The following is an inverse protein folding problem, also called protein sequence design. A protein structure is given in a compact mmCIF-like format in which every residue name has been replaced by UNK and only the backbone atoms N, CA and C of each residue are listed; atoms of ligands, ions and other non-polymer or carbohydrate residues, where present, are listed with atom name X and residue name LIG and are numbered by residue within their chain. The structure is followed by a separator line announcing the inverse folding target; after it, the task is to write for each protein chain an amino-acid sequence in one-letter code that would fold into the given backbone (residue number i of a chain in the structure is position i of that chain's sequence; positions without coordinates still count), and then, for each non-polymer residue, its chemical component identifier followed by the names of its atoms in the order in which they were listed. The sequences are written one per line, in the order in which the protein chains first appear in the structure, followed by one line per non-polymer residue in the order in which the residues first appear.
data_IF_915488104139
#
_entry.id   IF_915488104139
#
_cell.length_a   1.000
_cell.length_b   1.000
_cell.length_c   1.000
_cell.angle_alpha   90.00
_cell.angle_beta   90.00
_cell.angle_gamma   90.00
#
_symmetry.space_group_name_H-M   'P 1'
#
loop_
_entity.id
_entity.type
_entity.pdbx_description
1 polymer ?
#
# COMPACT_ATOMS: atom_id res chain seq x y z
N UNK A 1 52.52 64.65 35.59
CA UNK A 1 51.79 65.20 33.86
C UNK A 1 52.12 63.50 33.36
N UNK A 2 51.15 62.80 34.00
CA UNK A 2 49.29 62.45 33.90
C UNK A 2 48.96 63.22 32.85
N UNK A 3 48.30 62.29 31.26
CA UNK A 3 47.44 62.22 31.07
C UNK A 3 46.88 60.84 31.18
N UNK A 4 46.38 60.02 31.06
CA UNK A 4 45.45 59.07 30.88
C UNK A 4 44.15 59.11 30.01
N UNK A 5 44.25 58.62 28.90
CA UNK A 5 43.24 58.79 27.92
C UNK A 5 43.02 57.39 27.81
N UNK A 6 41.22 57.31 28.29
CA UNK A 6 40.41 55.28 28.41
C UNK A 6 39.67 55.66 27.27
N UNK A 7 39.61 55.16 26.08
CA UNK A 7 38.82 54.92 24.68
C UNK A 7 38.11 54.04 25.40
N UNK A 8 36.57 54.48 25.39
CA UNK A 8 35.86 53.88 26.03
C UNK A 8 34.90 52.95 24.61
N UNK A 9 35.03 51.58 24.77
CA UNK A 9 34.91 50.43 24.19
C UNK A 9 33.06 50.63 24.20
N UNK A 10 32.44 51.19 23.12
CA UNK A 10 30.51 50.73 22.90
C UNK A 10 30.67 49.65 22.32
N UNK A 11 29.96 48.90 23.23
CA UNK A 11 29.34 47.32 22.86
C UNK A 11 28.27 47.72 21.73
N UNK A 12 28.41 47.41 20.61
CA UNK A 12 26.90 47.21 20.23
C UNK A 12 25.93 46.22 20.85
N UNK A 13 24.93 46.67 21.08
CA UNK A 13 23.16 46.11 21.72
C UNK A 13 23.34 45.36 20.36
N UNK A 14 23.31 43.96 20.68
CA UNK A 14 22.45 43.09 19.81
C UNK A 14 21.08 43.11 19.92
N UNK A 15 20.46 43.61 19.09
CA UNK A 15 19.07 43.45 18.43
C UNK A 15 18.88 42.13 18.08
N UNK A 16 18.21 41.32 18.85
CA UNK A 16 17.19 40.05 18.21
C UNK A 16 16.25 40.43 17.25
N UNK A 17 16.31 40.11 15.97
CA UNK A 17 15.62 40.74 15.17
C UNK A 17 14.79 39.20 15.27
N UNK A 18 13.55 39.62 15.46
CA UNK A 18 12.37 38.70 15.29
C UNK A 18 12.33 38.18 14.13
N UNK A 19 12.93 37.29 13.48
CA UNK A 19 12.47 36.89 12.34
C UNK A 19 11.34 36.35 11.86
N UNK A 20 10.24 37.55 11.47
CA UNK A 20 8.83 36.94 11.22
C UNK A 20 9.31 36.02 9.47
N UNK A 21 8.69 34.33 9.97
CA UNK A 21 8.97 34.21 8.81
C UNK A 21 7.77 34.51 7.65
N UNK A 22 7.82 34.68 6.86
CA UNK A 22 7.39 35.26 5.45
C UNK A 22 6.29 34.63 5.69
N UNK A 23 5.04 34.94 5.70
CA UNK A 23 3.57 35.03 5.55
C UNK A 23 3.40 33.54 4.69
N UNK A 24 3.09 32.87 4.69
CA UNK A 24 3.13 31.56 3.82
C UNK A 24 1.58 32.05 2.97
N UNK A 25 1.85 32.85 1.55
CA UNK A 25 0.47 33.09 0.97
C UNK A 25 -0.08 31.52 0.73
N UNK A 26 -1.68 31.93 0.97
CA UNK A 26 -2.75 30.36 0.65
C UNK A 26 -3.29 30.38 -0.88
N UNK A 27 -2.96 29.46 -1.29
CA UNK A 27 -3.32 29.07 -2.36
C UNK A 27 -5.57 29.50 -2.75
N UNK A 28 -5.66 30.17 -3.60
CA UNK A 28 -7.11 30.62 -3.43
C UNK A 28 -7.86 29.13 -4.01
N UNK A 29 -9.29 29.44 -3.42
CA UNK A 29 -10.58 28.20 -4.05
C UNK A 29 -10.22 27.29 -4.96
N UNK A 30 -10.28 28.75 -6.14
CA UNK A 30 -10.24 28.37 -7.80
C UNK A 30 -9.05 27.57 -7.85
N UNK A 31 -7.42 27.80 -7.44
CA UNK A 31 -6.33 26.71 -7.82
C UNK A 31 -6.78 25.73 -6.51
N UNK A 32 -7.02 25.71 -5.88
CA UNK A 32 -7.34 24.28 -4.96
C UNK A 32 -8.69 23.39 -5.84
N UNK A 33 -9.18 23.58 -6.20
CA UNK A 33 -10.63 22.86 -6.97
C UNK A 33 -9.78 22.42 -7.99
N UNK A 34 -8.76 22.99 -8.79
CA UNK A 34 -8.47 22.35 -9.65
C UNK A 34 -7.07 21.11 -9.37
N UNK A 35 -6.76 21.05 -8.56
CA UNK A 35 -5.93 20.26 -7.66
C UNK A 35 -6.60 18.98 -7.11
N UNK A 36 -8.14 19.27 -6.56
CA UNK A 36 -8.71 18.65 -6.20
C UNK A 36 -9.88 17.79 -7.41
N UNK A 37 -10.33 18.52 -8.14
CA UNK A 37 -10.69 18.13 -9.51
C UNK A 37 -9.56 16.63 -10.17
N UNK A 38 -8.64 17.07 -10.56
CA UNK A 38 -7.29 15.81 -10.62
C UNK A 38 -7.02 14.79 -9.69
N UNK A 39 -6.94 15.10 -8.65
CA UNK A 39 -7.16 14.21 -7.19
C UNK A 39 -8.36 13.50 -7.19
N UNK A 40 -9.88 13.64 -7.44
CA UNK A 40 -11.08 12.82 -7.68
C UNK A 40 -10.71 11.83 -8.55
N UNK A 41 -10.21 12.29 -9.93
CA UNK A 41 -10.31 11.75 -11.13
C UNK A 41 -9.14 10.18 -10.89
N UNK A 42 -7.68 10.46 -10.20
CA UNK A 42 -6.34 9.72 -9.90
C UNK A 42 -6.00 9.69 -8.44
N UNK A 43 -6.91 9.25 -7.66
CA UNK A 43 -6.99 8.91 -6.08
C UNK A 43 -5.43 8.37 -5.82
N UNK A 44 -4.74 8.63 -4.80
CA UNK A 44 -3.89 7.81 -4.49
C UNK A 44 -1.96 7.53 -5.47
N UNK A 45 -2.46 8.05 -6.38
CA UNK A 45 -1.20 8.07 -7.47
C UNK A 45 -0.39 9.99 -7.73
N UNK A 46 1.12 9.78 -8.06
CA UNK A 46 1.30 11.15 -8.10
C UNK A 46 1.53 10.92 -9.86
N UNK A 47 0.84 12.45 -10.01
CA UNK A 47 0.50 13.14 -11.37
C UNK A 47 2.29 13.02 -11.95
N UNK A 48 2.00 12.55 -12.86
CA UNK A 48 3.59 12.92 -13.83
C UNK A 48 3.80 14.33 -13.82
N UNK A 49 5.50 14.65 -14.76
CA UNK A 49 5.85 15.47 -14.46
C UNK A 49 5.23 16.32 -15.64
N UNK A 50 4.99 15.82 -16.89
CA UNK A 50 4.40 17.05 -17.66
C UNK A 50 2.34 17.27 -17.28
N UNK A 51 2.05 16.60 -16.11
CA UNK A 51 0.58 16.47 -16.19
C UNK A 51 1.32 18.05 -14.67
N UNK A 52 2.11 17.62 -13.86
CA UNK A 52 1.91 18.47 -12.74
C UNK A 52 1.97 19.76 -13.37
N UNK A 53 3.19 20.26 -14.37
CA UNK A 53 3.37 21.25 -15.07
C UNK A 53 2.75 22.05 -15.83
N UNK A 54 1.59 21.41 -16.41
CA UNK A 54 0.22 21.48 -16.61
C UNK A 54 -1.04 21.88 -15.63
N UNK A 55 -0.69 21.27 -14.61
CA UNK A 55 -1.61 21.98 -13.42
C UNK A 55 -0.97 23.07 -13.03
N UNK A 56 0.12 23.02 -12.59
CA UNK A 56 1.08 24.63 -12.33
C UNK A 56 0.52 25.62 -13.08
N UNK A 57 0.43 25.24 -14.33
CA UNK A 57 0.57 27.01 -15.32
C UNK A 57 -1.34 26.96 -15.24
N UNK A 58 -2.20 26.15 -15.26
CA UNK A 58 -3.25 26.43 -15.08
C UNK A 58 -4.04 27.23 -13.53
N UNK A 59 -3.36 27.03 -12.82
CA UNK A 59 -3.16 27.45 -11.31
C UNK A 59 -2.83 29.22 -11.29
N UNK A 60 -1.48 29.50 -12.37
CA UNK A 60 -1.01 30.49 -12.37
C UNK A 60 -1.58 31.37 -12.93
N UNK A 61 -2.62 30.81 -13.83
CA UNK A 61 -3.03 31.34 -15.04
C UNK A 61 -4.93 32.19 -13.93
N UNK A 62 -4.73 31.71 -12.66
CA UNK A 62 -6.38 32.03 -12.18
C UNK A 62 -5.35 33.55 -11.61
N UNK A 63 -6.01 34.95 -11.27
CA UNK A 63 -5.84 36.30 -10.98
C UNK A 63 -5.40 35.65 -9.36
N UNK A 64 -4.41 35.93 -8.98
CA UNK A 64 -3.77 35.66 -7.37
C UNK A 64 -3.01 34.61 -7.11
N UNK A 65 -3.00 33.90 -7.95
CA UNK A 65 -2.14 32.40 -7.65
C UNK A 65 -0.55 32.51 -8.46
N UNK A 66 -0.48 34.12 -8.76
CA UNK A 66 1.28 33.87 -9.71
C UNK A 66 2.50 33.33 -9.03
N UNK A 67 2.21 32.84 -7.53
CA UNK A 67 3.42 33.03 -6.68
C UNK A 67 3.56 30.99 -6.35
N UNK A 68 2.14 30.70 -7.21
CA UNK A 68 2.24 28.90 -6.92
C UNK A 68 3.37 28.16 -7.99
N UNK A 69 4.20 27.43 -7.31
CA UNK A 69 5.19 26.56 -8.00
C UNK A 69 4.68 24.93 -8.20
N UNK A 70 5.77 24.71 -9.21
CA UNK A 70 6.02 23.58 -9.38
C UNK A 70 5.94 22.57 -8.02
N UNK A 71 6.89 22.48 -7.15
CA UNK A 71 7.58 22.15 -6.07
C UNK A 71 5.68 22.10 -4.92
N UNK A 72 5.34 23.40 -5.19
CA UNK A 72 4.13 23.54 -4.42
C UNK A 72 2.79 22.30 -4.63
N UNK A 73 2.95 22.22 -6.01
CA UNK A 73 2.02 21.00 -6.28
C UNK A 73 2.18 19.83 -6.30
N UNK A 74 3.57 19.35 -6.25
CA UNK A 74 4.33 17.75 -6.27
C UNK A 74 3.98 17.54 -4.49
N UNK A 75 4.47 18.64 -3.73
CA UNK A 75 4.05 18.51 -2.07
C UNK A 75 2.78 18.67 -1.73
N UNK A 76 1.63 18.67 -2.55
CA UNK A 76 0.13 18.90 -2.14
C UNK A 76 -0.21 17.42 -2.47
N UNK A 77 0.11 17.25 -3.90
CA UNK A 77 -0.11 15.37 -3.72
C UNK A 77 0.69 14.57 -2.79
N UNK A 78 1.76 14.67 -2.39
CA UNK A 78 2.82 13.78 -1.80
C UNK A 78 2.00 14.14 -0.12
N UNK A 79 1.82 15.55 0.21
CA UNK A 79 0.91 14.98 1.77
C UNK A 79 -0.32 14.52 1.61
N UNK A 80 -1.10 14.57 0.69
CA UNK A 80 -2.38 13.88 0.22
C UNK A 80 -2.22 12.54 -0.28
N UNK A 81 -1.10 11.92 -0.35
CA UNK A 81 -0.98 10.16 -0.84
C UNK A 81 -0.76 9.69 0.76
N UNK A 82 0.17 10.58 1.44
CA UNK A 82 0.64 10.31 2.72
C UNK A 82 -0.48 10.27 3.76
N UNK A 83 -1.57 11.16 3.55
CA UNK A 83 -2.70 11.37 4.26
C UNK A 83 -3.79 10.38 4.23
N UNK A 84 -3.82 10.00 2.84
CA UNK A 84 -4.78 8.51 2.59
C UNK A 84 -4.14 7.64 2.72
N UNK A 85 -2.93 7.23 3.01
CA UNK A 85 -2.18 6.04 3.00
C UNK A 85 -2.49 5.83 4.40
N UNK A 86 -2.14 7.43 5.32
CA UNK A 86 -2.24 6.90 6.57
C UNK A 86 -3.67 6.66 7.46
N UNK A 87 -4.74 7.07 6.49
CA UNK A 87 -5.72 6.77 6.93
C UNK A 87 -6.20 5.17 6.67
N UNK A 88 -5.66 4.50 5.53
CA UNK A 88 -5.41 3.04 5.13
C UNK A 88 -4.73 2.49 5.98
N UNK A 89 -3.85 2.89 6.79
CA UNK A 89 -3.19 1.91 7.96
C UNK A 89 -3.33 2.08 8.95
N UNK A 90 -4.47 3.30 9.75
CA UNK A 90 -4.88 3.27 10.80
C UNK A 90 -6.37 2.95 11.44
N UNK A 91 -6.29 1.51 11.70
CA UNK A 91 -7.22 1.04 12.78
C UNK A 91 -6.16 1.99 14.31
N UNK A 92 -6.48 2.52 14.74
CA UNK A 92 -4.93 3.42 16.29
C UNK A 92 -5.01 1.70 17.03
N UNK A 93 -5.68 1.07 17.27
CA UNK A 93 -5.58 0.13 17.90
C UNK A 93 -4.65 -0.68 17.43
N UNK A 94 -4.68 -1.08 16.19
CA UNK A 94 -3.88 -2.19 15.40
C UNK A 94 -3.14 -1.92 14.13
N UNK A 95 -1.73 -0.82 14.62
CA UNK A 95 -1.00 -0.23 13.54
C UNK A 95 -0.03 -0.96 12.63
N UNK A 96 -0.07 -1.99 13.05
CA UNK A 96 0.34 -2.97 12.00
C UNK A 96 -0.22 -3.80 10.87
N UNK A 97 -1.73 -3.52 11.59
CA UNK A 97 -3.05 -4.12 10.22
C UNK A 97 -3.19 -3.06 8.98
N UNK A 98 -2.42 -3.62 8.06
CA UNK A 98 -2.83 -2.57 6.47
C UNK A 98 -4.40 -2.93 6.25
N UNK A 99 -4.82 -2.33 5.64
CA UNK A 99 -6.23 -2.50 5.10
C UNK A 99 -6.65 -3.84 4.50
N UNK A 100 -5.45 -4.41 2.94
CA UNK A 100 -5.18 -5.20 2.83
C UNK A 100 -5.09 -6.40 3.44
N UNK A 101 -4.46 -6.69 4.69
CA UNK A 101 -4.18 -7.34 6.04
C UNK A 101 -5.31 -7.90 6.44
N UNK A 102 -6.27 -6.42 6.87
CA UNK A 102 -7.83 -6.97 7.12
C UNK A 102 -8.50 -7.62 6.54
N UNK A 103 -8.52 -7.20 5.27
CA UNK A 103 -9.74 -7.75 4.16
C UNK A 103 -8.76 -9.54 4.32
N UNK A 104 -8.04 -9.86 4.27
CA UNK A 104 -7.67 -11.10 4.41
C UNK A 104 -7.41 -11.63 5.42
N UNK A 105 -7.81 -11.42 7.06
CA UNK A 105 -8.09 -11.36 8.03
C UNK A 105 -9.37 -12.04 8.29
N UNK A 106 -10.23 -11.07 7.61
CA UNK A 106 -11.80 -11.14 7.88
C UNK A 106 -12.40 -12.64 6.84
N UNK A 107 -11.24 -12.89 6.00
CA UNK A 107 -11.37 -13.95 4.82
C UNK A 107 -11.12 -15.36 6.21
N UNK A 108 -10.14 -15.47 6.17
CA UNK A 108 -9.34 -16.63 7.24
C UNK A 108 -10.68 -16.52 8.15
N UNK A 109 -10.82 -15.74 9.22
CA UNK A 109 -11.72 -15.80 10.39
C UNK A 109 -12.94 -16.27 9.81
N UNK A 110 -13.24 -15.93 8.82
CA UNK A 110 -14.80 -16.27 8.18
C UNK A 110 -14.91 -18.06 7.91
N UNK A 111 -13.95 -18.66 7.88
CA UNK A 111 -13.39 -19.95 7.59
C UNK A 111 -12.99 -20.85 8.55
N UNK A 112 -12.70 -19.91 10.25
CA UNK A 112 -11.87 -20.45 10.95
C UNK A 112 -12.45 -19.69 12.42
N UNK A 113 -13.92 -19.34 12.89
CA UNK A 113 -13.87 -18.57 13.90
C UNK A 113 -13.39 -18.38 15.12
N UNK A 114 -12.68 -19.83 15.36
CA UNK A 114 -11.76 -20.17 16.67
C UNK A 114 -10.70 -20.57 16.29
N UNK A 115 -9.75 -19.91 15.77
CA UNK A 115 -8.55 -20.25 15.07
C UNK A 115 -7.49 -20.85 16.32
N UNK A 116 -7.17 -22.04 16.01
CA UNK A 116 -5.78 -22.42 17.53
C UNK A 116 -4.73 -21.45 17.26
N UNK A 117 -3.93 -21.22 18.39
CA UNK A 117 -2.73 -20.72 18.47
C UNK A 117 -1.86 -20.54 17.06
N UNK A 118 -1.33 -21.67 16.67
CA UNK A 118 -0.63 -22.60 15.31
C UNK A 118 -1.14 -21.67 14.09
N UNK A 119 -2.66 -21.85 14.15
CA UNK A 119 -3.18 -21.23 13.03
C UNK A 119 -2.88 -19.33 12.82
N UNK A 120 -3.35 -19.03 14.06
CA UNK A 120 -2.58 -17.75 13.99
C UNK A 120 -1.43 -17.60 14.00
N UNK A 121 0.08 -18.08 14.30
CA UNK A 121 1.22 -17.86 14.05
C UNK A 121 1.44 -18.50 12.20
N UNK A 122 0.48 -18.90 11.68
CA UNK A 122 0.10 -19.53 10.30
C UNK A 122 0.18 -17.99 9.23
N UNK A 123 -0.91 -17.46 10.14
CA UNK A 123 -1.59 -15.97 9.50
C UNK A 123 -0.91 -15.09 9.27
N UNK A 124 0.14 -14.69 10.67
CA UNK A 124 1.07 -13.86 11.08
C UNK A 124 2.66 -13.77 10.12
N UNK A 125 2.67 -15.24 9.92
CA UNK A 125 4.07 -15.86 8.93
C UNK A 125 3.30 -15.17 7.59
N UNK A 126 1.93 -15.40 6.76
CA UNK A 126 1.72 -14.81 5.68
C UNK A 126 1.50 -13.48 5.42
N UNK A 127 1.60 -13.04 6.63
CA UNK A 127 1.45 -11.39 6.40
C UNK A 127 2.41 -10.46 6.60
N UNK A 128 2.90 -11.49 7.29
CA UNK A 128 4.58 -10.58 7.43
C UNK A 128 5.23 -9.90 6.94
N UNK A 129 4.79 -10.25 5.15
CA UNK A 129 5.69 -9.49 4.13
C UNK A 129 4.69 -8.25 3.87
N UNK A 130 3.45 -7.95 4.57
CA UNK A 130 3.20 -6.63 4.87
C UNK A 130 3.26 -5.68 5.87
N UNK A 131 4.26 -6.25 6.93
CA UNK A 131 4.80 -5.87 7.76
C UNK A 131 3.97 -5.96 9.07
N UNK A 132 2.49 -6.89 9.40
CA UNK A 132 2.01 -7.18 10.03
C UNK A 132 2.89 -8.38 11.36
N UNK A 133 2.68 -7.82 12.69
CA UNK A 133 2.94 -8.63 14.06
C UNK A 133 1.81 -9.53 14.09
N UNK A 134 2.95 -10.48 14.09
CA UNK A 134 1.92 -11.70 14.74
C UNK A 134 0.93 -11.22 16.58
N UNK A 135 1.26 -10.07 17.22
CA UNK A 135 0.51 -9.69 18.45
C UNK A 135 -0.73 -8.99 17.55
N UNK A 136 -0.54 -8.28 16.69
CA UNK A 136 -1.49 -7.48 16.53
C UNK A 136 -2.46 -8.02 15.61
N UNK A 137 -2.28 -9.73 14.90
CA UNK A 137 -2.92 -10.55 14.40
C UNK A 137 -3.90 -11.35 16.05
N UNK A 138 -3.46 -11.60 16.87
CA UNK A 138 -3.86 -12.04 17.79
C UNK A 138 -4.75 -11.10 18.62
N UNK A 139 -4.42 -10.16 18.86
CA UNK A 139 -5.36 -9.02 19.39
C UNK A 139 -6.49 -8.82 18.61
N UNK A 140 -6.25 -8.51 16.85
CA UNK A 140 -7.28 -8.22 16.33
C UNK A 140 -8.18 -9.49 16.07
N UNK A 141 -7.83 -10.63 16.42
CA UNK A 141 -8.69 -12.06 16.11
C UNK A 141 -9.54 -12.13 17.83
N UNK A 142 -8.91 -12.03 18.92
CA UNK A 142 -9.67 -11.83 20.20
C UNK A 142 -10.86 -10.84 19.73
N UNK A 143 -10.17 -9.93 19.41
CA UNK A 143 -11.41 -8.57 19.52
C UNK A 143 -12.34 -8.59 18.33
N UNK A 144 -12.17 -8.85 17.53
CA UNK A 144 -13.45 -9.44 16.32
C UNK A 144 -14.13 -10.42 16.71
N UNK A 145 -13.37 -12.16 17.24
CA UNK A 145 -14.07 -12.84 17.31
C UNK A 145 -15.25 -12.69 18.15
N UNK A 146 -15.17 -11.99 19.42
CA UNK A 146 -15.95 -11.60 20.53
C UNK A 146 -17.22 -11.05 19.79
N UNK A 147 -16.78 -10.20 19.09
CA UNK A 147 -18.13 -8.91 17.91
C UNK A 147 -18.63 -9.83 16.95
N UNK A 148 -17.93 -10.58 16.45
CA UNK A 148 -18.89 -10.96 14.80
C UNK A 148 -20.15 -12.46 15.56
N UNK A 149 -19.55 -12.85 16.99
CA UNK A 149 -20.80 -14.08 17.48
C UNK A 149 -21.98 -12.63 17.83
N UNK A 150 -21.87 -11.42 17.79
CA UNK A 150 -23.34 -10.79 18.60
C UNK A 150 -23.49 -9.80 17.58
N UNK A 151 -24.33 -10.49 16.65
CA UNK A 151 -25.54 -9.17 16.25
C UNK A 151 -26.20 -9.15 17.80
N UNK A 152 -26.42 -7.64 17.86
CA UNK A 152 -27.60 -7.12 18.54
C UNK A 152 -27.91 -8.43 19.58
N UNK A 153 -27.22 -7.98 20.67
CA UNK A 153 -27.98 -8.22 22.27
C UNK A 153 -27.09 -6.96 22.51
N UNK A 154 -27.69 -5.91 22.96
CA UNK A 154 -28.14 -4.90 23.33
C UNK A 154 -28.36 -5.42 25.52
N UNK A 155 -27.59 -5.05 26.37
CA UNK A 155 -27.75 -5.83 27.28
C UNK A 155 -29.14 -5.03 28.03
N UNK A 156 -30.42 -5.33 27.69
CA UNK A 156 -31.41 -5.34 28.16
C UNK A 156 -31.58 -5.70 29.78
N UNK A 157 -31.61 -4.39 30.18
CA UNK A 157 -31.39 -4.77 31.65
C UNK A 157 -32.71 -5.19 31.83
N UNK A 158 -32.23 -6.66 32.49
CA UNK A 158 -33.35 -7.36 33.31
C UNK A 158 -33.68 -6.74 34.50
N UNK A 159 -35.00 -6.26 33.60
CA UNK A 159 -36.11 -5.14 34.85
C UNK A 159 -36.74 -6.43 35.61
N UNK A 160 -36.21 -7.13 36.85
CA UNK A 160 -36.77 -7.56 37.60
C UNK A 160 -37.89 -6.72 38.51
N UNK A 161 -39.33 -6.95 37.47
CA UNK A 161 -40.44 -6.26 38.54
C UNK A 161 -41.53 -7.34 37.81
N UNK A 162 -41.40 -8.32 39.09
CA UNK A 162 -42.67 -9.60 39.50
C UNK A 162 -42.98 -9.29 40.71
N UNK A 163 -44.23 -8.35 40.76
CA UNK A 163 -45.19 -8.54 42.16
C UNK A 163 -45.86 -9.40 42.11
N UNK A 164 -46.64 -9.95 43.13
CA UNK A 164 -47.77 -10.48 43.73
C UNK A 164 -47.97 -12.21 43.24
N UNK A 165 -48.14 -13.15 44.08
CA UNK A 165 -49.03 -13.17 45.56
C UNK A 165 -48.43 -14.47 46.38
N UNK A 166 -48.73 -14.67 47.24
CA UNK A 166 -49.40 -14.97 48.45
C UNK A 166 -48.75 -14.93 50.07
N UNK A 167 -49.45 -14.91 51.24
CA UNK A 167 -50.12 -14.51 52.57
C UNK A 167 -49.20 -14.92 53.63
N UNK A 168 -49.13 -14.06 54.68
CA UNK A 168 -49.38 -14.82 56.04
C UNK A 168 -47.28 -14.68 57.07
N UNK A 169 -47.94 -13.42 57.70
CA UNK A 169 -47.74 -13.05 58.94
C UNK A 169 -47.32 -13.99 59.84
N UNK A 170 -46.65 -13.86 61.90
CA UNK A 170 -45.63 -12.75 61.56
C UNK A 170 -44.81 -13.62 62.81
N UNK A 171 -44.40 -12.61 63.97
CA UNK A 171 -43.22 -11.22 63.71
C UNK A 171 -42.20 -12.04 64.61
N UNK A 172 -40.83 -10.58 64.50
CA UNK A 172 -40.29 -10.24 65.41
C UNK A 172 -39.31 -8.95 65.04
N UNK A 173 -39.67 -8.23 65.75
CA UNK A 173 -38.85 -6.61 65.52
C UNK A 173 -37.24 -6.68 66.48
N UNK A 174 -36.69 -5.98 66.68
CA UNK A 174 -36.85 -4.43 66.11
C UNK A 174 -35.26 -3.90 65.71
N UNK A 175 -34.92 -2.49 65.14
CA UNK A 175 -34.39 -1.15 65.94
C UNK A 175 -33.19 -1.44 65.10
N UNK A 176 -32.47 -0.76 64.27
CA UNK A 176 -32.78 0.58 63.63
C UNK A 176 -31.62 1.34 63.20
N UNK A 177 -32.62 2.63 62.33
CA UNK A 177 -31.60 3.63 61.74
C UNK A 177 -30.11 3.53 61.02
N UNK A 178 -29.54 3.90 60.01
CA UNK A 178 -30.06 5.30 59.96
C UNK A 178 -29.37 5.49 58.40
N UNK A 179 -29.43 6.61 57.95
CA UNK A 179 -29.20 7.22 56.38
C UNK A 179 -28.32 7.27 55.45
N UNK A 180 -28.82 7.34 54.39
CA UNK A 180 -27.47 7.37 52.99
C UNK A 180 -26.56 8.78 53.26
N UNK A 181 -25.27 8.82 53.29
CA UNK A 181 -24.18 9.40 53.18
C UNK A 181 -23.97 9.63 51.85
N UNK A 182 -24.31 10.72 51.43
CA UNK A 182 -24.46 11.84 50.24
C UNK A 182 -22.62 12.28 50.40
N UNK A 183 -22.01 11.94 50.29
CA UNK A 183 -20.74 12.51 50.14
C UNK A 183 -20.01 13.55 49.43
N UNK A 184 -20.26 14.81 48.92
CA UNK A 184 -19.78 15.86 48.07
C UNK A 184 -18.21 15.24 47.86
N UNK A 185 -17.73 15.27 46.80
CA UNK A 185 -16.52 15.10 45.75
C UNK A 185 -16.06 16.27 45.64
N UNK A 186 -14.79 16.53 46.52
CA UNK A 186 -14.38 18.07 46.26
C UNK A 186 -13.76 18.18 45.04
N UNK A 187 -13.76 18.92 44.51
CA UNK A 187 -13.44 19.39 42.86
C UNK A 187 -11.41 20.06 43.05
N UNK A 188 -10.97 19.83 44.12
CA UNK A 188 -9.47 20.48 44.48
C UNK A 188 -8.52 19.56 43.97
N UNK A 189 -8.55 18.33 43.53
CA UNK A 189 -7.60 17.55 42.56
C UNK A 189 -7.20 17.57 41.46
N UNK A 190 -6.35 18.71 41.09
CA UNK A 190 -5.64 18.58 39.61
C UNK A 190 -4.63 17.30 39.41
N UNK A 191 -4.68 16.28 38.38
CA UNK A 191 -4.04 15.48 37.98
C UNK A 191 -2.51 15.87 38.33
N UNK A 192 -1.79 15.28 38.70
CA UNK A 192 -0.30 15.27 38.52
C UNK A 192 0.49 14.39 37.37
N UNK A 193 0.82 15.49 36.77
CA UNK A 193 1.46 14.35 35.66
C UNK A 193 2.79 13.98 36.06
N UNK A 194 2.82 12.58 36.03
CA UNK A 194 4.53 11.93 35.91
C UNK A 194 5.48 12.70 34.98
N UNK A 195 6.57 13.02 35.58
CA UNK A 195 8.16 13.65 34.71
C UNK A 195 8.57 12.93 33.57
N UNK A 196 8.60 13.31 32.25
CA UNK A 196 9.68 12.95 31.85
C UNK A 196 10.76 12.83 31.68
N UNK A 197 11.22 11.30 31.68
CA UNK A 197 12.45 11.16 31.82
C UNK A 197 12.89 11.24 30.06
N UNK A 198 14.21 12.72 30.62
CA UNK A 198 14.93 12.56 28.75
C UNK A 198 15.86 11.75 29.09
N UNK A 199 16.68 10.47 28.34
CA UNK A 199 17.65 9.32 28.16
C UNK A 199 18.74 10.59 27.74
N UNK A 200 19.59 10.54 28.54
CA UNK A 200 21.05 11.52 27.98
C UNK A 200 21.67 10.96 27.51
N UNK A 201 22.10 11.03 26.00
CA UNK A 201 23.00 10.73 25.17
C UNK A 201 24.28 10.34 25.94
N UNK A 202 25.03 8.76 25.94
CA UNK A 202 26.25 8.74 26.79
C UNK A 202 27.18 8.88 25.50
N UNK A 203 27.98 9.74 25.79
CA UNK A 203 29.38 9.50 24.65
C UNK A 203 30.07 8.45 25.36
N UNK A 204 30.65 7.68 24.06
CA UNK A 204 31.82 6.84 24.07
C UNK A 204 32.86 6.81 23.40
N UNK A 205 33.72 7.45 23.08
CA UNK A 205 35.22 7.36 22.51
C UNK A 205 35.55 6.02 21.98
N UNK A 206 35.50 6.54 20.62
CA UNK A 206 36.90 5.38 20.24
C UNK A 206 36.97 3.89 20.14
N UNK A 207 36.88 3.28 19.10
CA UNK A 207 38.09 1.64 18.95
C UNK A 207 37.83 1.70 17.63
N UNK A 208 39.10 2.60 16.37
CA UNK A 208 39.52 2.49 15.15
C UNK A 208 39.85 0.86 14.80
N UNK A 209 39.42 -0.15 13.91
CA UNK A 209 39.73 -0.97 13.29
C UNK A 209 39.26 -1.55 11.96
N UNK A 210 39.82 -1.50 11.27
CA UNK A 210 39.62 -2.13 9.53
C UNK A 210 38.93 -2.55 9.64
N UNK A 211 38.05 -2.23 8.16
CA UNK A 211 37.89 -3.60 6.85
C UNK A 211 36.97 -3.01 5.93
N UNK A 212 37.98 -3.61 4.58
CA UNK A 212 37.59 -2.98 3.00
C UNK A 212 36.18 -3.64 2.76
N UNK A 213 35.91 -3.15 1.58
CA UNK A 213 34.76 -3.72 0.55
C UNK A 213 33.58 -3.68 0.71
N UNK A 214 33.20 -2.42 -0.55
CA UNK A 214 32.20 -2.61 -1.40
C UNK A 214 31.40 -1.47 -2.14
N UNK A 215 32.34 -0.90 -2.90
CA UNK A 215 30.95 -0.15 -3.76
C UNK A 215 30.45 -0.67 -4.52
N UNK A 216 29.06 -0.35 -4.54
CA UNK A 216 27.98 -0.65 -5.14
C UNK A 216 27.23 0.86 -4.97
N UNK A 217 26.99 1.37 -5.91
CA UNK A 217 26.00 2.27 -6.43
C UNK A 217 25.16 2.09 -7.44
N UNK A 218 23.73 2.36 -6.81
CA UNK A 218 22.54 2.20 -7.40
C UNK A 218 22.51 3.41 -8.48
N UNK A 219 22.93 3.81 -9.81
CA UNK A 219 22.82 4.04 -11.22
C UNK A 219 21.05 4.03 -11.36
N UNK A 220 20.39 4.95 -11.60
CA UNK A 220 19.55 5.23 -12.26
C UNK A 220 19.62 5.03 -14.17
N UNK A 221 18.81 4.49 -14.42
CA UNK A 221 18.47 4.43 -15.92
C UNK A 221 17.58 5.90 -16.28
N UNK A 222 17.88 6.63 -17.06
CA UNK A 222 17.52 7.55 -17.71
C UNK A 222 16.46 7.00 -19.19
N UNK A 223 15.17 7.96 -18.81
CA UNK A 223 14.49 7.78 -19.94
C UNK A 223 14.14 8.79 -20.87
N UNK A 224 14.77 9.05 -21.68
CA UNK A 224 14.54 10.50 -23.10
C UNK A 224 14.37 9.56 -24.32
N UNK A 225 12.98 9.87 -24.73
CA UNK A 225 12.73 10.04 -25.83
C UNK A 225 12.70 9.61 -27.27
N UNK A 226 12.03 9.12 -28.37
CA UNK A 226 11.68 10.24 -29.06
C UNK A 226 10.92 9.49 -30.09
N UNK A 227 9.54 10.09 -30.92
CA UNK A 227 9.25 10.65 -31.82
C UNK A 227 8.48 9.03 -33.33
N UNK A 228 7.31 9.63 -33.52
CA UNK A 228 7.39 9.55 -34.94
C UNK A 228 6.97 8.34 -35.71
N UNK A 229 6.07 7.93 -36.71
CA UNK A 229 5.77 7.59 -38.15
C UNK A 229 4.37 7.54 -38.53
N UNK A 230 3.83 8.44 -38.75
CA UNK A 230 2.85 8.59 -39.84
C UNK A 230 2.03 7.42 -40.60
N UNK A 231 0.85 7.51 -40.59
CA UNK A 231 0.32 6.52 -41.77
C UNK A 231 0.53 6.20 -43.07
N UNK A 232 0.01 5.25 -43.71
CA UNK A 232 -1.25 5.77 -44.87
C UNK A 232 -1.92 4.40 -44.72
N UNK A 233 -3.34 4.42 -44.85
CA UNK A 233 -4.67 3.81 -45.32
C UNK A 233 -4.75 3.62 -46.68
N UNK A 234 -5.93 2.77 -47.40
CA UNK A 234 -6.81 2.80 -48.65
C UNK A 234 -6.01 2.55 -49.76
N UNK A 235 -5.93 1.10 -50.27
CA UNK A 235 -6.20 0.47 -51.19
C UNK A 235 -7.61 0.64 -51.80
N UNK A 236 -8.04 0.79 -53.15
CA UNK A 236 -8.43 0.16 -54.06
C UNK A 236 -8.40 0.40 -55.48
N UNK A 237 -7.82 -0.83 -56.35
CA UNK A 237 -8.19 -1.06 -57.76
C UNK A 237 -7.54 -2.36 -58.17
N UNK A 238 -9.26 -3.40 -58.64
CA UNK A 238 -8.53 -4.32 -59.39
C UNK A 238 -8.48 -3.50 -61.33
N UNK A 239 -8.09 -4.14 -61.67
CA UNK A 239 -8.63 -5.46 -62.62
C UNK A 239 -7.82 -6.18 -63.60
N UNK A 240 -8.73 -7.75 -63.22
CA UNK A 240 -8.24 -8.71 -64.36
C UNK A 240 -7.18 -9.24 -64.89
N UNK A 241 -6.40 -10.40 -65.04
CA UNK A 241 -6.16 -11.51 -65.88
C UNK A 241 -4.96 -12.41 -65.51
N UNK A 242 -5.40 -13.18 -65.18
CA UNK A 242 -4.41 -14.60 -66.13
C UNK A 242 -4.62 -15.55 -65.60
N UNK A 243 -4.61 -16.56 -66.04
CA UNK A 243 -5.25 -18.21 -65.29
C UNK A 243 -4.10 -18.49 -65.81
N UNK A 244 -3.19 -19.26 -64.77
CA UNK A 244 -2.37 -20.21 -64.92
C UNK A 244 -2.48 -21.18 -63.34
N UNK A 245 -3.11 -22.41 -63.64
CA UNK A 245 -3.01 -23.93 -62.94
C UNK A 245 -1.45 -24.19 -62.75
N UNK A 246 -1.03 -24.16 -61.80
CA UNK A 246 -0.08 -25.52 -61.08
C UNK A 246 -0.08 -25.60 -59.43
N UNK A 247 0.05 -27.50 -60.13
CA UNK A 247 -0.16 -28.28 -58.75
C UNK A 247 0.66 -28.00 -57.89
N UNK A 248 -0.03 -29.07 -56.76
CA UNK A 248 1.34 -29.34 -55.20
C UNK A 248 1.85 -30.36 -55.47
N UNK A 249 3.33 -30.52 -54.91
CA UNK A 249 3.92 -31.70 -54.46
C UNK A 249 3.86 -31.86 -53.15
N UNK A 250 2.39 -32.92 -52.94
CA UNK A 250 2.28 -33.31 -51.58
C UNK A 250 3.64 -34.35 -51.09
N UNK A 251 3.76 -34.02 -50.06
CA UNK A 251 4.60 -35.47 -49.73
C UNK A 251 4.97 -34.92 -48.17
N UNK A 252 4.67 -35.93 -47.33
CA UNK A 252 4.86 -35.90 -45.57
C UNK A 252 3.52 -35.42 -44.62
N UNK A 253 2.32 -36.26 -45.15
CA UNK A 253 1.29 -36.06 -44.40
C UNK A 253 1.00 -38.01 -43.74
N UNK A 254 1.67 -38.68 -43.34
CA UNK A 254 1.48 -40.13 -43.43
C UNK A 254 2.49 -40.30 -42.05
N UNK A 255 2.25 -40.04 -40.44
CA UNK A 255 2.31 -40.42 -39.49
C UNK A 255 1.77 -39.77 -38.71
N UNK A 256 0.29 -39.85 -38.11
CA UNK A 256 -0.59 -39.92 -36.92
C UNK A 256 -1.98 -39.99 -37.10
N UNK A 257 -2.02 -40.62 -38.01
CA UNK A 257 -3.51 -41.54 -37.37
C UNK A 257 -3.41 -42.70 -36.52
N UNK A 258 -3.07 -42.41 -35.58
CA UNK A 258 -3.07 -43.76 -34.65
C UNK A 258 -3.10 -43.21 -33.15
N UNK A 259 -4.06 -42.95 -32.62
CA UNK A 259 -4.46 -42.89 -31.21
C UNK A 259 -5.52 -42.68 -30.52
N UNK A 260 -6.34 -42.82 -31.20
CA UNK A 260 -7.78 -43.13 -30.37
C UNK A 260 -7.82 -43.55 -28.67
N UNK A 261 -8.01 -41.80 -27.84
CA UNK A 261 -8.33 -42.14 -26.61
C UNK A 261 -8.11 -40.98 -26.34
N UNK A 262 -8.87 -40.00 -26.32
CA UNK A 262 -8.82 -38.63 -25.35
C UNK A 262 -9.26 -38.95 -23.91
N UNK A 263 -8.17 -38.62 -22.74
CA UNK A 263 -8.98 -38.76 -21.66
C UNK A 263 -9.02 -37.17 -21.63
N UNK A 264 -10.47 -37.19 -21.03
CA UNK A 264 -10.78 -35.84 -20.89
C UNK A 264 -9.77 -35.25 -19.59
N UNK A 265 -8.98 -34.35 -19.98
CA UNK A 265 -8.25 -34.04 -18.77
C UNK A 265 -8.39 -32.90 -18.66
N UNK A 266 -8.98 -32.75 -17.19
CA UNK A 266 -9.50 -31.01 -16.68
C UNK A 266 -8.50 -29.84 -17.12
N UNK A 267 -9.08 -28.76 -17.19
CA UNK A 267 -7.17 -27.88 -18.01
C UNK A 267 -6.52 -27.35 -16.84
N UNK A 268 -7.31 -27.95 -15.31
CA UNK A 268 -5.51 -27.57 -14.64
C UNK A 268 -5.01 -28.73 -14.66
N UNK A 269 -5.12 -29.90 -15.02
CA UNK A 269 -4.09 -30.54 -15.58
C UNK A 269 -3.15 -30.27 -16.66
N UNK A 270 -3.63 -29.74 -18.22
CA UNK A 270 -3.34 -29.02 -18.64
C UNK A 270 -2.23 -28.28 -18.13
N UNK A 271 -2.69 -27.38 -17.64
CA UNK A 271 -1.92 -26.15 -17.29
C UNK A 271 -0.63 -26.73 -16.08
N UNK A 272 -1.24 -27.66 -15.00
CA UNK A 272 -0.27 -28.52 -14.32
C UNK A 272 1.08 -28.89 -14.98
N UNK A 273 0.52 -29.56 -16.26
CA UNK A 273 1.33 -30.19 -17.11
C UNK A 273 2.52 -29.56 -17.56
N UNK A 274 2.03 -28.53 -18.35
CA UNK A 274 2.29 -27.10 -18.89
C UNK A 274 3.50 -26.68 -18.17
N UNK A 275 3.56 -26.64 -16.89
CA UNK A 275 4.24 -25.61 -15.58
C UNK A 275 5.60 -26.71 -15.46
N UNK A 276 4.92 -28.10 -15.18
CA UNK A 276 5.82 -29.04 -15.08
C UNK A 276 6.68 -29.44 -16.35
N UNK A 277 6.44 -29.31 -17.29
CA UNK A 277 7.43 -29.57 -18.89
C UNK A 277 8.71 -28.41 -18.97
N UNK A 278 7.67 -26.92 -18.53
CA UNK A 278 8.49 -25.51 -18.58
C UNK A 278 9.54 -25.91 -17.15
N UNK A 279 9.65 -26.46 -15.98
CA UNK A 279 10.50 -26.63 -15.48
C UNK A 279 11.35 -27.43 -15.35
N UNK A 280 10.96 -28.44 -16.25
CA UNK A 280 12.20 -29.71 -16.69
C UNK A 280 12.96 -29.47 -17.60
N UNK A 281 12.44 -28.71 -18.36
CA UNK A 281 13.60 -28.42 -19.92
C UNK A 281 14.50 -27.49 -19.50
N UNK A 282 14.91 -27.15 -18.10
CA UNK A 282 15.94 -25.92 -17.71
C UNK A 282 17.20 -26.78 -17.77
N UNK A 283 17.77 -27.10 -19.28
CA UNK A 283 18.72 -27.32 -20.24
C UNK A 283 19.00 -25.85 -20.41
N UNK A 284 19.47 -24.78 -19.50
CA UNK A 284 19.55 -23.66 -19.92
C UNK A 284 21.70 -23.87 -20.27
N UNK A 285 21.88 -23.44 -21.65
CA UNK A 285 23.32 -23.25 -21.95
C UNK A 285 23.65 -22.10 -21.36
N UNK A 286 25.04 -22.65 -20.44
CA UNK A 286 25.33 -21.25 -19.55
C UNK A 286 25.51 -19.99 -20.23
N UNK A 287 24.94 -18.95 -19.10
CA UNK A 287 24.47 -17.85 -18.96
C UNK A 287 25.26 -16.46 -20.34
N UNK A 288 25.17 -16.91 -21.64
CA UNK A 288 25.69 -15.80 -22.57
C UNK A 288 25.04 -14.84 -22.50
N UNK A 289 25.51 -13.62 -22.26
CA UNK A 289 24.70 -12.93 -22.76
C UNK A 289 24.63 -12.35 -24.35
N UNK A 290 23.34 -12.64 -25.11
CA UNK A 290 23.20 -12.79 -26.84
C UNK A 290 24.23 -11.34 -26.63
N UNK A 291 24.91 -11.23 -28.03
CA UNK A 291 25.65 -11.07 -28.45
C UNK A 291 24.72 -9.64 -29.80
N UNK A 292 24.13 -10.24 -30.14
CA UNK A 292 22.86 -9.66 -30.98
C UNK A 292 21.32 -9.85 -30.92
N UNK A 293 20.66 -9.00 -31.12
CA UNK A 293 19.32 -8.88 -30.96
C UNK A 293 18.95 -10.28 -31.85
N UNK A 294 19.33 -10.74 -32.96
CA UNK A 294 18.97 -12.05 -33.80
C UNK A 294 19.48 -13.33 -32.81
N UNK A 295 20.45 -13.30 -32.34
CA UNK A 295 20.50 -14.55 -30.95
C UNK A 295 19.51 -14.17 -29.77
N UNK A 296 19.23 -12.85 -29.40
CA UNK A 296 18.33 -12.68 -28.12
C UNK A 296 17.08 -13.57 -29.06
N UNK A 297 16.78 -12.82 -29.71
CA UNK A 297 15.54 -13.38 -30.89
C UNK A 297 15.18 -15.26 -30.77
N UNK A 298 16.39 -16.13 -31.07
CA UNK A 298 16.62 -17.56 -30.98
C UNK A 298 16.68 -17.89 -29.39
N UNK A 299 17.13 -17.18 -28.30
CA UNK A 299 16.65 -17.75 -27.29
C UNK A 299 15.50 -18.00 -26.72
N UNK A 300 14.65 -16.75 -27.69
CA UNK A 300 12.97 -17.30 -27.05
C UNK A 300 12.10 -17.79 -27.92
N UNK A 301 12.49 -17.71 -28.99
CA UNK A 301 11.12 -18.53 -29.85
C UNK A 301 11.22 -19.99 -29.29
N UNK A 302 11.28 -20.55 -28.55
CA UNK A 302 11.04 -22.02 -27.91
C UNK A 302 9.80 -21.87 -27.19
N UNK A 303 9.88 -20.82 -26.57
CA UNK A 303 8.68 -20.05 -25.36
C UNK A 303 7.78 -19.67 -25.90
N UNK A 304 8.35 -18.69 -27.33
CA UNK A 304 7.04 -17.93 -27.68
C UNK A 304 6.50 -19.36 -28.62
N UNK A 305 6.79 -20.62 -29.42
CA UNK A 305 6.72 -21.53 -29.88
C UNK A 305 5.24 -22.55 -28.70
N UNK A 306 5.96 -22.54 -27.10
CA UNK A 306 5.28 -22.94 -26.25
C UNK A 306 3.95 -22.04 -26.02
N UNK A 307 4.03 -20.72 -25.83
CA UNK A 307 2.82 -19.88 -25.94
C UNK A 307 1.68 -20.50 -26.37
N UNK A 308 2.19 -20.39 -27.84
CA UNK A 308 1.04 -20.25 -29.20
C UNK A 308 0.18 -21.40 -28.96
N UNK A 309 1.30 -22.44 -28.52
CA UNK A 309 0.84 -23.98 -28.59
C UNK A 309 -0.61 -24.12 -27.30
N UNK A 310 -0.29 -23.50 -26.10
CA UNK A 310 -0.87 -23.12 -24.89
C UNK A 310 -1.87 -22.39 -24.97
N UNK A 311 -1.90 -21.35 -25.96
CA UNK A 311 -2.86 -20.99 -26.83
C UNK A 311 -4.39 -21.62 -27.29
N UNK A 312 -3.77 -22.43 -28.11
CA UNK A 312 -4.49 -22.96 -29.45
C UNK A 312 -5.18 -24.17 -28.15
N UNK A 313 -4.48 -25.12 -27.53
CA UNK A 313 -4.82 -26.22 -26.52
C UNK A 313 -6.43 -25.47 -25.42
N UNK A 314 -5.89 -24.10 -25.40
CA UNK A 314 -7.32 -23.76 -24.54
C UNK A 314 -8.89 -22.93 -25.54
N UNK A 315 -7.84 -23.06 -26.94
CA UNK A 315 -9.25 -22.15 -27.59
C UNK A 315 -9.71 -23.23 -28.07
N UNK A 316 -9.77 -24.64 -28.38
CA UNK A 316 -10.76 -25.74 -28.64
C UNK A 316 -10.66 -26.79 -27.27
N UNK A 317 -10.67 -26.09 -26.29
CA UNK A 317 -11.24 -26.75 -24.96
C UNK A 317 -12.67 -25.97 -24.61
#
# INVERSE_FOLDING_TARGET
MDDHDVNSVSEPSSTKFKNHSPSRRRLNYAGVRILEEYWSQNPGTLPSIGVRHGLTDKIKNIPGNDFYKMVNTTDWFKRRIAKVQAQSTSNPQFPSLTKAALEHLEVLLKNQPNPPSDVIHTWAALLSAQGVTYQDVVNWVNTTGHNNGTNTRLPTPTNTASPEHSPSLPPSSPVGNHAPNIMKRDPMRSPMLPPLAIPTTNQLDGLVVHSQGSRYSPFTPISATSSTSTAPPITPASPAGTIHTWQPPQQQQQQQQQQLKRPHVPILQAIIRGVADAVSTTNLPAAAVPSSAAEFNEMFAPYEKQMVQLMHALEHS
#
